data_IF_955577224234
#
_entry.id   IF_955577224234
#
_cell.length_a   1.000
_cell.length_b   1.000
_cell.length_c   1.000
_cell.angle_alpha   90.00
_cell.angle_beta   90.00
_cell.angle_gamma   90.00
#
_symmetry.space_group_name_H-M   'P 1'
#
loop_
_entity.id
_entity.type
_entity.pdbx_description
1 polymer ?
#
# COMPACT_ATOMS: atom_id res chain seq x y z
N UNK A 1 14.10 -7.64 -4.76
CA UNK A 1 12.75 -7.64 -4.83
C UNK A 1 11.92 -7.69 -6.45
N UNK A 2 12.14 -6.76 -7.26
CA UNK A 2 11.98 -6.50 -8.44
C UNK A 2 12.62 -7.32 -9.20
N UNK A 3 13.65 -7.64 -9.50
CA UNK A 3 14.27 -8.89 -9.88
C UNK A 3 13.78 -10.18 -10.02
N UNK A 4 13.49 -10.40 -8.49
CA UNK A 4 12.43 -11.74 -7.86
C UNK A 4 11.55 -11.72 -8.35
N UNK A 5 10.12 -10.72 -8.44
CA UNK A 5 9.08 -10.49 -9.40
C UNK A 5 9.30 -10.89 -10.96
N UNK A 6 10.39 -10.58 -11.30
CA UNK A 6 10.22 -10.44 -12.76
C UNK A 6 10.64 -12.18 -13.54
N UNK A 7 11.45 -13.06 -12.32
CA UNK A 7 11.79 -14.18 -12.52
C UNK A 7 9.97 -14.87 -12.29
N UNK A 8 9.57 -14.46 -10.91
CA UNK A 8 8.59 -15.35 -10.63
C UNK A 8 7.25 -14.97 -11.76
N UNK A 9 6.72 -14.14 -12.30
CA UNK A 9 6.15 -13.76 -12.71
C UNK A 9 6.22 -14.14 -13.99
N UNK A 10 6.98 -14.65 -14.80
CA UNK A 10 7.21 -15.29 -16.25
C UNK A 10 7.23 -16.77 -16.02
N UNK A 11 6.29 -17.68 -16.96
CA UNK A 11 6.06 -18.99 -17.11
C UNK A 11 7.11 -19.46 -18.22
N UNK A 12 8.26 -20.21 -17.65
CA UNK A 12 8.69 -20.41 -18.58
C UNK A 12 8.36 -21.94 -19.26
N UNK A 13 7.59 -22.21 -19.97
CA UNK A 13 6.86 -23.21 -20.01
C UNK A 13 5.80 -22.90 -21.03
N UNK A 14 4.99 -21.64 -20.60
CA UNK A 14 4.31 -21.12 -21.84
C UNK A 14 4.83 -20.19 -22.45
N UNK A 15 6.46 -19.82 -21.92
CA UNK A 15 7.31 -18.78 -22.90
C UNK A 15 6.49 -16.94 -22.76
N UNK A 16 5.67 -17.04 -21.26
CA UNK A 16 4.96 -15.43 -21.86
C UNK A 16 5.02 -15.26 -19.92
N UNK A 17 4.36 -13.74 -19.59
CA UNK A 17 4.28 -13.74 -18.45
C UNK A 17 3.35 -13.33 -17.91
N UNK A 18 2.69 -14.28 -16.57
CA UNK A 18 1.78 -14.70 -15.77
C UNK A 18 1.48 -13.08 -14.91
N UNK A 19 2.06 -12.25 -14.99
CA UNK A 19 2.18 -10.37 -14.06
C UNK A 19 2.84 -9.79 -14.80
N UNK A 20 2.57 -8.90 -14.29
CA UNK A 20 2.91 -7.24 -14.57
C UNK A 20 3.45 -6.33 -13.05
N UNK A 21 4.57 -5.74 -13.57
CA UNK A 21 5.02 -4.74 -11.95
C UNK A 21 4.92 -3.23 -12.37
N UNK A 22 4.06 -2.45 -11.64
CA UNK A 22 4.71 -1.17 -11.82
C UNK A 22 5.33 -0.41 -10.15
N UNK A 23 6.43 -0.09 -10.28
CA UNK A 23 7.35 0.33 -9.36
C UNK A 23 7.62 1.99 -9.76
N UNK A 24 7.04 2.49 -8.26
CA UNK A 24 7.35 3.89 -7.54
C UNK A 24 8.21 4.34 -6.88
N UNK A 25 9.39 4.69 -7.61
CA UNK A 25 11.36 4.95 -6.84
C UNK A 25 10.70 6.24 -5.98
N UNK A 26 9.84 6.75 -6.07
CA UNK A 26 9.02 8.36 -5.82
C UNK A 26 10.33 9.11 -5.76
N UNK A 27 11.33 9.74 -4.70
CA UNK A 27 12.11 10.31 -5.16
C UNK A 27 13.64 9.72 -5.63
N UNK A 28 14.08 8.53 -5.19
CA UNK A 28 15.10 7.94 -5.40
C UNK A 28 15.49 8.21 -6.82
N UNK A 29 15.51 9.01 -7.85
CA UNK A 29 16.56 8.76 -9.12
C UNK A 29 17.51 7.78 -9.48
N UNK A 30 18.60 7.31 -8.44
CA UNK A 30 19.38 6.31 -8.43
C UNK A 30 18.64 5.18 -8.84
N UNK A 31 17.91 4.59 -8.02
CA UNK A 31 17.18 3.59 -8.25
C UNK A 31 16.44 3.14 -9.12
N UNK A 32 15.58 4.55 -9.90
CA UNK A 32 14.83 4.19 -10.76
C UNK A 32 15.83 4.49 -12.25
N UNK A 33 16.71 5.02 -12.50
CA UNK A 33 17.56 4.78 -13.66
C UNK A 33 18.70 3.22 -13.43
N UNK A 34 18.49 2.66 -12.11
CA UNK A 34 19.15 1.00 -12.36
C UNK A 34 17.79 0.54 -13.05
N UNK A 35 16.73 0.41 -12.28
CA UNK A 35 15.63 -0.23 -12.77
C UNK A 35 15.22 -0.23 -14.42
N UNK A 36 15.57 1.32 -14.92
CA UNK A 36 15.00 1.28 -16.20
C UNK A 36 16.29 0.75 -17.34
N UNK A 37 17.61 0.34 -16.69
CA UNK A 37 18.88 -0.05 -17.18
C UNK A 37 18.59 -1.85 -17.44
N UNK A 38 17.78 -2.27 -16.90
CA UNK A 38 17.25 -4.09 -17.04
C UNK A 38 16.51 -3.83 -17.65
N UNK A 39 16.29 -5.23 -18.65
CA UNK A 39 15.90 -5.85 -19.66
C UNK A 39 15.20 -6.91 -18.90
N UNK A 40 13.81 -6.75 -19.16
CA UNK A 40 12.85 -7.61 -18.10
C UNK A 40 11.90 -8.50 -19.06
N UNK A 41 11.88 -9.90 -18.60
CA UNK A 41 11.23 -10.88 -18.96
C UNK A 41 9.83 -10.87 -19.10
N UNK A 42 9.65 -9.46 -18.16
CA UNK A 42 7.93 -9.29 -17.72
C UNK A 42 7.56 -8.01 -17.91
N UNK A 43 6.28 -7.61 -18.49
CA UNK A 43 6.11 -5.80 -18.69
C UNK A 43 6.29 -5.06 -16.66
N UNK A 44 7.38 -4.44 -17.24
CA UNK A 44 7.82 -3.96 -15.98
C UNK A 44 7.66 -2.16 -16.24
N UNK A 45 6.75 -1.40 -15.63
CA UNK A 45 6.70 0.24 -15.41
C UNK A 45 7.44 0.61 -14.10
N UNK A 46 8.77 1.66 -14.79
CA UNK A 46 9.49 2.20 -14.03
C UNK A 46 8.90 3.93 -13.37
N UNK A 47 8.29 4.43 -12.65
CA UNK A 47 8.25 5.84 -12.77
C UNK A 47 8.72 6.75 -11.26
N UNK A 48 8.85 7.59 -10.89
CA UNK A 48 9.99 8.50 -9.97
C UNK A 48 8.74 8.83 -8.82
N UNK A 49 8.61 10.23 -9.10
CA UNK A 49 7.87 10.77 -7.94
C UNK A 49 5.79 10.96 -8.54
N UNK A 50 5.15 10.70 -8.04
CA UNK A 50 3.91 10.44 -8.80
C UNK A 50 2.52 11.48 -7.80
N UNK A 51 1.83 11.92 -8.02
CA UNK A 51 1.10 12.95 -7.18
C UNK A 51 0.04 12.30 -6.76
N UNK A 52 -0.55 11.13 -8.32
CA UNK A 52 -1.60 10.69 -8.07
C UNK A 52 -1.84 8.96 -7.71
N UNK A 53 -1.60 8.91 -6.41
CA UNK A 53 -1.76 7.68 -5.88
C UNK A 53 -2.32 6.72 -6.34
N UNK A 54 -3.70 7.33 -5.90
CA UNK A 54 -4.84 6.29 -6.29
C UNK A 54 -5.08 5.79 -7.71
N UNK A 55 -4.85 6.82 -8.89
CA UNK A 55 -4.56 6.07 -10.08
C UNK A 55 -4.01 4.93 -10.18
N UNK A 56 -2.30 4.75 -9.60
CA UNK A 56 -1.36 4.18 -9.52
C UNK A 56 -2.03 2.66 -8.95
N UNK A 57 -2.26 2.83 -7.45
CA UNK A 57 -3.08 1.84 -6.75
C UNK A 57 -4.63 0.95 -7.49
N UNK A 58 -4.82 2.17 -7.91
CA UNK A 58 -6.23 1.59 -8.91
C UNK A 58 -5.53 0.63 -9.90
N UNK A 59 -4.54 0.82 -10.42
CA UNK A 59 -4.46 0.12 -11.71
C UNK A 59 -3.44 -1.48 -10.91
N UNK A 60 -3.54 -1.56 -9.99
CA UNK A 60 -2.87 -2.76 -9.28
C UNK A 60 -3.46 -3.72 -8.45
N UNK A 61 -3.62 -5.16 -8.85
CA UNK A 61 -4.14 -5.91 -7.44
C UNK A 61 -3.72 -6.36 -6.18
N UNK A 62 -2.35 -5.73 -5.49
CA UNK A 62 -1.78 -6.04 -5.01
C UNK A 62 -0.57 -5.04 -4.74
N UNK A 63 0.08 -4.80 -3.11
CA UNK A 63 1.06 -3.34 -3.54
C UNK A 63 2.17 -4.04 -2.45
N UNK A 64 3.18 -4.00 -2.55
CA UNK A 64 4.82 -3.88 -1.99
C UNK A 64 5.02 -3.30 -1.34
N UNK A 65 5.29 -2.60 -0.42
CA UNK A 65 5.14 -1.27 0.31
C UNK A 65 6.33 -1.74 1.96
N UNK A 66 6.57 -0.90 2.19
CA UNK A 66 6.94 -0.39 3.82
C UNK A 66 5.96 -0.77 5.01
N UNK A 67 6.24 -0.70 6.21
CA UNK A 67 4.98 -0.54 7.43
C UNK A 67 4.34 1.12 7.22
N UNK A 68 4.53 2.05 6.34
CA UNK A 68 4.13 3.43 6.44
C UNK A 68 2.73 3.59 6.66
N UNK A 69 2.08 3.95 7.75
CA UNK A 69 0.80 4.21 7.83
C UNK A 69 -0.26 4.81 6.79
N UNK A 70 0.17 5.71 6.17
CA UNK A 70 -0.80 6.37 4.79
C UNK A 70 -0.79 5.14 3.70
N UNK A 71 0.71 5.27 3.54
CA UNK A 71 0.41 4.00 2.34
C UNK A 71 -0.24 2.79 2.64
N UNK A 72 -0.45 1.96 3.79
CA UNK A 72 -1.53 1.64 4.08
C UNK A 72 -2.95 1.80 4.52
N UNK A 73 -2.90 2.71 4.58
CA UNK A 73 -4.85 3.22 4.51
C UNK A 73 -5.12 3.41 3.46
N UNK A 74 -3.91 4.12 2.29
CA UNK A 74 -4.47 4.21 0.79
C UNK A 74 -4.81 2.97 0.21
N UNK A 75 -3.76 1.95 0.39
CA UNK A 75 -3.78 0.68 -0.21
C UNK A 75 -5.04 -0.02 0.48
N UNK A 76 -5.87 0.11 1.80
CA UNK A 76 -7.25 -0.23 2.04
C UNK A 76 -7.57 0.41 1.84
N UNK A 77 -8.02 1.51 1.33
CA UNK A 77 -9.25 1.87 0.56
C UNK A 77 -9.44 1.78 -1.09
N UNK A 78 -8.18 1.54 -1.39
CA UNK A 78 -8.05 0.60 -2.93
C UNK A 78 -8.33 -0.55 -3.01
N UNK A 79 -8.43 -1.41 -1.76
CA UNK A 79 -8.59 -2.62 -2.00
C UNK A 79 -7.63 -3.83 -1.94
N UNK A 80 -6.54 -3.21 -1.72
CA UNK A 80 -5.61 -3.50 -2.36
C UNK A 80 -4.48 -4.86 -1.37
N UNK A 81 -4.43 -5.88 -1.26
CA UNK A 81 -3.98 -6.69 -0.21
C UNK A 81 -2.48 -6.35 -0.36
N UNK A 82 -1.58 -6.44 0.98
CA UNK A 82 -0.18 -5.27 1.22
C UNK A 82 0.70 -6.89 1.73
N UNK A 83 1.93 -6.96 1.10
CA UNK A 83 2.70 -7.59 1.02
C UNK A 83 4.05 -6.57 2.26
N UNK A 84 3.89 -6.25 3.24
CA UNK A 84 4.86 -5.20 4.14
C UNK A 84 6.15 -5.83 3.60
N UNK A 85 7.23 -5.38 3.31
CA UNK A 85 8.83 -5.06 3.24
C UNK A 85 9.73 -4.96 3.96
N UNK A 86 9.27 -4.59 4.85
CA UNK A 86 10.31 -3.74 6.26
C UNK A 86 9.28 -2.58 7.08
N UNK A 87 9.69 -2.03 8.20
CA UNK A 87 9.20 -0.76 8.75
C UNK A 87 10.46 -0.19 9.07
N UNK A 88 9.99 1.26 9.35
CA UNK A 88 11.32 1.69 10.20
C UNK A 88 10.97 1.30 11.81
N UNK A 89 12.22 0.73 12.63
CA UNK A 89 12.02 0.63 13.94
C UNK A 89 11.50 1.94 14.87
N UNK A 90 10.81 1.61 15.98
CA UNK A 90 10.16 2.75 16.91
C UNK A 90 9.06 3.38 16.74
N UNK A 91 8.88 3.13 15.45
CA UNK A 91 7.69 4.21 14.59
C UNK A 91 6.49 3.22 14.19
N UNK A 92 7.07 2.30 12.78
CA UNK A 92 5.89 1.70 11.93
C UNK A 92 5.84 -0.30 12.59
N UNK A 93 6.71 0.08 13.45
CA UNK A 93 6.71 -1.87 14.22
C UNK A 93 4.93 -2.31 14.45
N UNK A 94 4.46 -1.18 14.99
CA UNK A 94 2.92 -1.33 15.30
C UNK A 94 1.99 -1.80 14.18
N UNK A 95 2.51 -1.04 13.34
CA UNK A 95 1.33 -1.36 11.79
C UNK A 95 1.39 -2.83 10.83
N UNK A 96 2.65 -3.38 11.31
CA UNK A 96 2.70 -4.94 10.85
C UNK A 96 1.45 -5.37 11.41
N UNK A 97 1.49 -5.73 12.86
CA UNK A 97 -0.40 -6.66 13.17
C UNK A 97 -0.87 -6.48 12.41
N UNK A 98 -1.15 -4.85 12.63
CA UNK A 98 -2.92 -4.07 12.10
C UNK A 98 -2.67 -4.60 10.43
N UNK A 99 -2.10 -5.36 9.89
CA UNK A 99 -2.28 -5.63 8.27
C UNK A 99 -2.45 -6.90 8.06
N UNK A 100 -2.15 -7.61 9.09
CA UNK A 100 -1.64 -8.95 8.84
C UNK A 100 -2.34 -9.83 9.86
N UNK A 101 -3.02 -9.33 11.21
CA UNK A 101 -4.15 -9.99 11.59
C UNK A 101 -5.56 -9.68 11.69
N UNK A 102 -5.50 -8.39 10.84
CA UNK A 102 -6.60 -7.88 10.14
C UNK A 102 -7.40 -8.75 8.59
N UNK A 103 -6.22 -9.99 8.69
CA UNK A 103 -5.89 -10.25 7.37
C UNK A 103 -5.87 -9.83 5.62
N UNK A 104 -5.46 -8.34 5.94
CA UNK A 104 -5.33 -7.40 4.71
C UNK A 104 -4.28 -7.71 3.95
N UNK A 105 -3.30 -8.73 4.49
CA UNK A 105 -2.02 -8.71 3.71
C UNK A 105 -0.70 -9.74 4.74
N UNK A 106 0.52 -9.25 4.04
CA UNK A 106 1.52 -10.42 4.84
C UNK A 106 2.75 -9.77 5.19
N UNK A 107 3.97 -10.18 5.67
CA UNK A 107 5.38 -10.04 6.06
C UNK A 107 6.19 -10.57 5.79
N UNK A 108 7.11 -10.57 5.25
CA UNK A 108 8.09 -10.82 4.50
C UNK A 108 9.33 -9.72 3.93
N UNK A 109 10.42 -9.72 4.91
CA UNK A 109 11.82 -9.17 4.50
C UNK A 109 12.10 -10.16 3.03
N UNK A 110 12.23 -10.88 2.51
CA UNK A 110 12.58 -11.38 1.62
C UNK A 110 12.57 -11.18 0.45
N UNK A 111 12.84 -11.14 -0.45
CA UNK A 111 12.97 -10.86 -2.19
C UNK A 111 12.13 -12.24 -2.88
N UNK A 112 12.82 -13.14 -2.22
CA UNK A 112 12.23 -14.71 -3.09
C UNK A 112 10.75 -15.27 -2.19
N UNK A 113 10.89 -14.65 -1.15
CA UNK A 113 9.30 -14.90 -0.54
C UNK A 113 8.53 -13.92 -0.79
N UNK A 114 8.76 -12.61 -1.02
CA UNK A 114 7.71 -11.63 -1.25
C UNK A 114 7.13 -12.24 -2.91
N UNK A 115 8.39 -12.51 -3.90
CA UNK A 115 7.74 -12.97 -5.42
C UNK A 115 6.80 -14.08 -5.13
N UNK A 116 7.23 -15.12 -4.51
CA UNK A 116 6.37 -16.55 -4.46
C UNK A 116 5.24 -16.13 -3.67
N UNK A 117 4.85 -15.38 -2.62
CA UNK A 117 3.45 -14.83 -2.35
C UNK A 117 3.14 -14.21 -3.71
N UNK A 118 3.12 -13.25 -4.43
CA UNK A 118 2.52 -12.64 -5.57
C UNK A 118 2.14 -13.51 -6.49
N UNK A 119 3.24 -14.04 -7.30
CA UNK A 119 3.02 -15.34 -7.45
C UNK A 119 2.03 -16.44 -7.48
N UNK A 120 2.15 -16.87 -6.11
CA UNK A 120 0.57 -17.74 -5.44
C UNK A 120 -0.42 -17.03 -5.46
N UNK A 121 -0.45 -15.78 -5.50
CA UNK A 121 -1.72 -14.54 -5.26
C UNK A 121 -2.38 -14.61 -7.14
N UNK A 122 -1.48 -13.97 -7.58
CA UNK A 122 -1.47 -14.37 -9.18
C UNK A 122 -2.23 -16.04 -10.20
N UNK A 123 -2.43 -17.34 -9.32
CA UNK A 123 -2.13 -18.55 -9.81
C UNK A 123 -2.79 -18.84 -8.65
N UNK A 124 -2.51 -19.95 -8.00
CA UNK A 124 -3.02 -21.09 -7.35
C UNK A 124 -3.72 -20.53 -5.90
N UNK A 125 -3.68 -19.56 -5.98
CA UNK A 125 -3.94 -18.47 -4.47
C UNK A 125 -4.86 -17.35 -4.59
N UNK A 126 -5.62 -17.21 -5.91
CA UNK A 126 -6.03 -15.97 -6.19
C UNK A 126 -7.70 -15.69 -4.92
N UNK A 127 -8.06 -16.81 -4.66
CA UNK A 127 -9.09 -16.74 -3.50
C UNK A 127 -8.05 -16.20 -2.70
N UNK A 128 -7.10 -16.08 -2.42
CA UNK A 128 -6.77 -15.60 -0.50
C UNK A 128 -6.66 -14.27 -0.98
N UNK A 129 -6.07 -13.91 -2.28
CA UNK A 129 -5.75 -12.82 -2.67
C UNK A 129 -7.44 -11.92 -2.91
N UNK A 130 -7.95 -12.29 -3.31
CA UNK A 130 -9.62 -11.62 -2.98
C UNK A 130 -10.34 -11.37 -1.29
N UNK A 131 -10.09 -12.50 -0.99
CA UNK A 131 -10.04 -12.59 0.44
C UNK A 131 -10.06 -11.33 1.37
N UNK A 132 -8.24 -11.16 1.19
CA UNK A 132 -7.65 -10.26 1.39
C UNK A 132 -7.96 -8.48 0.76
N UNK A 133 -8.20 -8.21 0.14
CA UNK A 133 -8.87 -7.10 -0.59
C UNK A 133 -10.37 -6.98 -0.28
N UNK A 134 -10.90 -7.84 0.15
CA UNK A 134 -12.66 -7.43 1.00
C UNK A 134 -12.13 -7.37 2.11
N UNK A 135 -10.89 -8.12 2.85
CA UNK A 135 -10.73 -7.96 4.24
C UNK A 135 -10.38 -6.11 4.67
N UNK A 136 -9.42 -5.33 3.53
CA UNK A 136 -8.58 -4.78 3.15
C UNK A 136 -10.00 -3.11 2.91
N UNK A 137 -11.07 -3.80 1.97
CA UNK A 137 -11.87 -2.65 1.99
C UNK A 137 -13.05 -2.33 2.96
N UNK A 138 -13.31 -3.30 3.94
CA UNK A 138 -14.23 -3.55 5.03
C UNK A 138 -12.91 -2.78 6.35
N UNK A 139 -12.23 -2.63 6.49
CA UNK A 139 -11.06 -1.63 6.99
C UNK A 139 -10.91 -0.47 6.75
N UNK A 140 -11.31 0.01 5.27
CA UNK A 140 -10.91 1.53 4.60
C UNK A 140 -11.55 2.67 5.46
N UNK A 141 -11.15 3.48 6.02
CA UNK A 141 -11.56 5.08 6.12
C UNK A 141 -11.48 5.78 5.39
N UNK A 142 -12.30 6.04 4.19
CA UNK A 142 -11.71 6.84 3.00
C UNK A 142 -12.55 8.45 3.05
N UNK A 143 -13.22 8.08 4.25
CA UNK A 143 -13.57 9.58 4.71
C UNK A 143 -12.92 10.27 5.80
N UNK A 144 -12.17 9.55 6.36
CA UNK A 144 -11.49 9.52 7.69
C UNK A 144 -10.71 11.81 7.95
N UNK A 145 -10.37 11.83 6.49
CA UNK A 145 -10.21 13.34 6.99
C UNK A 145 -11.02 14.15 6.76
N UNK A 146 -12.51 14.37 6.53
CA UNK A 146 -13.55 14.96 6.57
C UNK A 146 -13.90 14.27 7.76
N UNK A 147 -14.02 13.56 8.47
CA UNK A 147 -14.77 13.31 9.98
C UNK A 147 -13.80 14.05 10.73
N UNK A 148 -12.21 13.98 10.65
CA UNK A 148 -11.36 14.60 11.59
C UNK A 148 -11.92 16.16 11.80
N UNK A 149 -11.80 16.69 10.81
CA UNK A 149 -11.84 18.00 10.20
C UNK A 149 -13.31 18.84 10.48
N UNK A 150 -14.36 17.67 10.41
CA UNK A 150 -15.54 18.43 10.96
C UNK A 150 -15.44 18.18 12.37
N UNK A 151 -15.25 17.06 13.52
CA UNK A 151 -15.19 16.88 14.57
C UNK A 151 -14.41 18.53 14.97
N UNK A 152 -13.11 18.64 14.38
CA UNK A 152 -12.26 19.65 14.89
C UNK A 152 -13.47 21.03 14.78
N UNK A 153 -14.16 21.25 13.22
CA UNK A 153 -15.02 22.61 13.20
C UNK A 153 -16.20 23.03 14.33
N UNK A 154 -16.43 21.34 14.94
CA UNK A 154 -17.15 21.63 15.71
C UNK A 154 -17.19 22.07 17.02
N UNK A 155 -15.87 21.38 17.31
CA UNK A 155 -15.20 21.85 18.96
C UNK A 155 -14.83 23.03 18.62
N UNK A 156 -14.14 23.61 17.87
CA UNK A 156 -14.13 25.14 17.53
C UNK A 156 -15.49 26.21 17.46
N UNK A 157 -16.33 25.70 17.26
CA UNK A 157 -17.87 26.29 16.86
C UNK A 157 -18.02 26.91 18.53
N UNK A 158 -17.96 25.32 19.47
CA UNK A 158 -18.29 25.64 20.84
C UNK A 158 -17.92 26.07 21.41
N UNK A 159 -16.37 25.99 21.45
CA UNK A 159 -15.54 26.90 22.22
C UNK A 159 -15.66 28.68 21.70
N UNK A 160 -16.17 29.13 20.96
CA UNK A 160 -16.21 30.26 20.62
C UNK A 160 -17.70 30.73 21.36
N UNK A 161 -18.59 29.61 21.28
CA UNK A 161 -20.10 30.26 22.03
C UNK A 161 -19.97 30.28 23.46
N UNK A 162 -19.06 30.70 24.61
CA UNK A 162 -18.72 30.43 25.50
C UNK A 162 -18.83 32.02 25.80
N UNK A 163 -19.99 32.02 26.36
CA UNK A 163 -19.94 34.29 26.93
C UNK A 163 -19.05 34.49 27.68
N UNK A 164 -18.37 34.96 28.03
CA UNK A 164 -17.96 35.94 29.11
C UNK A 164 -19.02 36.32 29.92
N UNK A 165 -19.49 35.52 31.13
CA UNK A 165 -20.40 35.74 31.64
C UNK A 165 -19.61 36.41 33.02
N UNK A 166 -19.70 37.57 32.78
CA UNK A 166 -19.79 38.84 34.53
C UNK A 166 -18.71 38.41 35.02
N UNK A 167 -17.78 39.20 35.33
CA UNK A 167 -17.41 39.71 36.67
C UNK A 167 -17.64 41.04 36.57
N UNK A 168 -19.12 41.82 36.90
CA UNK A 168 -18.72 42.79 37.42
C UNK A 168 -19.30 42.75 38.74
N UNK A 169 -18.59 43.35 39.48
CA UNK A 169 -18.79 43.74 41.17
C UNK A 169 -17.64 43.85 41.74
#
# INVERSE_FOLDING_TARGET
>A
TARALGDALYDENLGEPIGQVLIICGRNKKLASKLLSIDWKIPVQVKGFISKMEECMGACDCIITKAGPGTIAEAMIRGLPIILNGYIAGQEVGNVPYVVENGCGKFSKSPKQIANIVAQWFGPKADELKTMSQNALKLARPDAVFKIVHDLHELVRHRNFVPLYSCTT
#
